data_IF_954854418751
#
_entry.id   IF_954854418751
#
_cell.length_a   1.000
_cell.length_b   1.000
_cell.length_c   1.000
_cell.angle_alpha   90.00
_cell.angle_beta   90.00
_cell.angle_gamma   90.00
#
_symmetry.space_group_name_H-M   'P 1'
#
loop_
_entity.id
_entity.type
_entity.pdbx_description
1 polymer ?
#
# COMPACT_ATOMS: atom_id res chain seq x y z
N UNK A 1 -3.07 -30.12 -8.73
CA UNK A 1 -3.84 -29.14 -8.24
C UNK A 1 -4.10 -27.76 -8.95
N UNK A 2 -4.53 -27.33 -9.92
CA UNK A 2 -4.54 -26.35 -10.23
C UNK A 2 -5.24 -25.06 -9.14
N UNK A 3 -3.85 -24.37 -8.76
CA UNK A 3 -4.17 -23.03 -7.65
C UNK A 3 -4.76 -22.58 -8.52
N UNK A 4 -5.78 -21.88 -7.90
CA UNK A 4 -6.30 -20.34 -8.89
C UNK A 4 -6.18 -19.61 -8.38
N UNK A 5 -5.46 -18.58 -8.79
CA UNK A 5 -5.01 -17.20 -8.70
C UNK A 5 -6.28 -16.60 -8.48
N UNK A 6 -7.13 -16.16 -7.43
CA UNK A 6 -8.16 -15.46 -7.25
C UNK A 6 -7.14 -14.20 -6.71
N UNK A 7 -7.06 -13.20 -7.39
CA UNK A 7 -7.17 -11.39 -7.16
C UNK A 7 -8.77 -11.01 -7.57
N UNK A 8 -8.97 -10.65 -6.31
CA UNK A 8 -10.41 -10.13 -6.80
C UNK A 8 -11.17 -8.62 -6.12
N UNK A 9 -10.14 -7.86 -5.76
CA UNK A 9 -9.99 -6.97 -5.05
C UNK A 9 -11.45 -5.96 -5.87
N UNK A 10 -12.11 -5.22 -5.16
CA UNK A 10 -13.04 -4.42 -5.30
C UNK A 10 -13.45 -2.99 -5.27
N UNK A 11 -13.19 -1.62 -5.67
CA UNK A 11 -12.45 -0.28 -5.82
C UNK A 11 -13.98 0.26 -5.48
N UNK A 12 -14.11 1.22 -4.70
CA UNK A 12 -14.99 2.11 -4.79
C UNK A 12 -14.04 3.82 -4.55
N UNK A 13 -14.85 4.16 -5.49
CA UNK A 13 -14.20 5.91 -5.58
C UNK A 13 -15.47 7.28 -5.49
N UNK A 14 -15.19 7.81 -4.67
CA UNK A 14 -16.11 9.23 -4.26
C UNK A 14 -15.10 10.36 -4.27
N UNK A 15 -15.54 10.80 -5.41
CA UNK A 15 -15.45 12.37 -5.86
C UNK A 15 -16.40 13.11 -4.75
N UNK A 16 -15.52 14.45 -4.35
CA UNK A 16 -15.80 15.68 -3.42
C UNK A 16 -17.09 15.76 -3.92
N UNK A 17 -17.95 15.89 -4.88
CA UNK A 17 -19.24 16.34 -5.22
C UNK A 17 -20.44 15.15 -4.88
N UNK A 18 -19.71 14.12 -4.83
CA UNK A 18 -20.83 13.46 -4.53
C UNK A 18 -20.39 12.57 -3.27
N UNK A 19 -20.09 12.99 -2.39
CA UNK A 19 -19.85 13.09 -0.62
C UNK A 19 -20.81 13.85 0.10
N UNK A 20 -21.12 14.22 0.76
CA UNK A 20 -21.61 15.00 1.91
C UNK A 20 -21.29 16.03 2.52
N UNK A 21 -19.95 16.24 2.60
CA UNK A 21 -18.99 16.78 3.38
C UNK A 21 -17.78 17.09 2.36
N UNK A 22 -17.82 17.07 1.26
CA UNK A 22 -16.91 17.89 0.09
C UNK A 22 -15.64 16.45 0.51
N UNK A 23 -15.90 15.62 1.26
CA UNK A 23 -14.01 14.80 1.31
C UNK A 23 -13.78 13.43 0.36
N UNK A 24 -12.96 13.31 -0.36
CA UNK A 24 -12.71 12.66 -1.12
C UNK A 24 -12.46 10.92 -1.05
N UNK A 25 -13.57 9.76 -0.88
CA UNK A 25 -13.41 8.46 -0.65
C UNK A 25 -13.00 7.84 -1.50
N UNK A 26 -11.32 7.09 -1.42
CA UNK A 26 -11.06 5.83 -2.23
C UNK A 26 -11.04 4.93 -1.21
N UNK A 27 -11.99 3.97 -1.15
CA UNK A 27 -12.26 2.43 -0.87
C UNK A 27 -11.69 1.25 -1.64
N UNK A 28 -11.22 0.36 -1.26
CA UNK A 28 -10.88 -1.20 -1.46
C UNK A 28 -10.91 -2.35 -0.70
N UNK A 29 -11.31 -3.19 -0.57
CA UNK A 29 -10.95 -4.77 -0.09
C UNK A 29 -9.39 -5.20 -0.74
N UNK A 30 -8.73 -5.76 -0.08
CA UNK A 30 -7.87 -6.80 -0.56
C UNK A 30 -8.36 -7.65 0.08
N UNK A 31 -8.40 -8.79 -1.32
CA UNK A 31 -8.66 -10.30 -1.50
C UNK A 31 -7.50 -11.19 -1.29
N UNK A 32 -7.16 -11.74 -0.60
CA UNK A 32 -6.20 -12.18 -0.31
C UNK A 32 -6.14 -13.73 0.41
N UNK A 33 -5.45 -14.78 0.55
CA UNK A 33 -5.45 -15.84 1.31
C UNK A 33 -6.60 -15.71 3.04
N UNK A 34 -7.05 -16.43 3.13
CA UNK A 34 -8.21 -16.26 4.42
C UNK A 34 -6.93 -15.98 5.73
N UNK A 35 -5.43 -16.59 5.63
CA UNK A 35 -4.37 -16.58 6.19
C UNK A 35 -3.77 -15.58 6.44
N UNK A 36 -4.13 -14.57 5.37
CA UNK A 36 -3.18 -13.40 5.42
C UNK A 36 -3.02 -11.95 6.19
N UNK A 37 -2.88 -12.66 7.59
CA UNK A 37 -2.66 -11.37 8.45
C UNK A 37 -2.48 -9.98 8.21
N UNK A 38 -2.88 -9.22 8.10
CA UNK A 38 -2.58 -7.33 8.24
C UNK A 38 -2.50 -6.80 9.33
N UNK A 39 -1.89 -5.97 9.27
CA UNK A 39 -1.63 -5.28 10.63
C UNK A 39 -1.37 -2.88 9.26
N UNK A 40 -1.91 -2.28 10.96
CA UNK A 40 -1.64 -0.98 10.45
C UNK A 40 -0.39 -0.29 10.79
N UNK A 41 0.23 0.44 9.75
CA UNK A 41 1.71 0.71 9.61
C UNK A 41 1.81 2.30 9.73
N UNK A 42 3.17 2.61 10.53
CA UNK A 42 2.88 4.28 10.00
C UNK A 42 4.52 4.32 10.15
N UNK A 43 4.68 4.92 8.75
CA UNK A 43 6.56 5.36 8.45
C UNK A 43 6.86 6.71 8.68
N UNK A 44 7.79 7.11 9.96
CA UNK A 44 8.29 8.52 10.05
C UNK A 44 8.99 9.17 8.98
N UNK A 45 8.60 10.55 8.42
CA UNK A 45 9.36 10.64 7.16
C UNK A 45 11.02 10.89 7.74
N UNK A 46 11.78 10.71 6.75
CA UNK A 46 13.25 10.65 6.83
C UNK A 46 13.81 10.90 5.47
N UNK A 47 15.12 11.18 5.46
CA UNK A 47 16.04 11.24 4.64
C UNK A 47 16.74 9.91 4.77
N UNK A 48 16.69 9.06 3.58
CA UNK A 48 17.16 7.63 3.13
C UNK A 48 18.36 8.23 1.84
N UNK A 49 19.79 8.46 2.12
CA UNK A 49 20.51 8.45 1.40
C UNK A 49 21.01 7.15 0.47
N UNK A 50 21.19 7.10 -0.89
CA UNK A 50 20.80 5.91 -1.94
C UNK A 50 20.01 5.06 -1.39
N UNK A 51 18.99 5.50 -1.24
CA UNK A 51 17.59 4.97 -1.46
C UNK A 51 17.19 4.21 -2.43
N UNK A 52 17.50 2.59 -2.50
CA UNK A 52 17.45 1.90 -3.12
C UNK A 52 16.17 0.47 -2.97
N UNK A 53 15.24 0.67 -3.94
CA UNK A 53 13.86 -0.53 -3.84
C UNK A 53 14.60 -1.74 -4.51
N UNK A 54 14.34 -2.96 -3.94
CA UNK A 54 14.37 -4.11 -5.04
C UNK A 54 12.95 -5.00 -4.04
N UNK A 55 12.53 -5.89 -5.50
CA UNK A 55 11.34 -6.32 -5.14
C UNK A 55 11.81 -8.10 -4.45
N UNK A 56 10.81 -8.41 -3.55
CA UNK A 56 11.17 -9.74 -3.08
C UNK A 56 10.65 -11.22 -4.11
N UNK A 57 9.75 -10.54 -5.15
CA UNK A 57 9.17 -11.53 -5.98
C UNK A 57 9.97 -11.57 -7.35
N UNK A 58 10.49 -10.75 -7.59
CA UNK A 58 11.14 -10.78 -9.17
C UNK A 58 12.20 -9.97 -9.21
N UNK A 59 12.71 -9.88 -10.07
CA UNK A 59 14.20 -8.81 -10.43
C UNK A 59 14.05 -7.40 -10.87
N UNK A 60 12.88 -6.93 -10.31
CA UNK A 60 13.18 -5.29 -10.23
C UNK A 60 13.42 -4.58 -8.96
N UNK A 61 14.27 -3.72 -9.68
CA UNK A 61 14.60 -2.88 -8.67
C UNK A 61 15.06 -1.06 -9.20
N UNK A 62 15.06 -0.29 -8.79
CA UNK A 62 14.72 1.31 -8.83
C UNK A 62 15.72 1.82 -7.61
N UNK A 63 16.13 3.07 -7.95
CA UNK A 63 16.36 4.28 -7.34
C UNK A 63 15.16 4.95 -6.85
N UNK A 64 15.00 5.25 -5.11
CA UNK A 64 13.73 5.90 -5.05
C UNK A 64 14.28 7.43 -4.18
N UNK A 65 13.77 8.54 -4.34
CA UNK A 65 13.98 9.75 -3.77
C UNK A 65 14.69 9.83 -2.32
N UNK A 66 15.70 10.74 -2.24
CA UNK A 66 16.05 10.47 -0.82
C UNK A 66 15.34 10.78 0.36
N UNK A 67 14.45 11.90 0.27
CA UNK A 67 13.46 11.90 0.92
C UNK A 67 12.55 11.36 0.82
N UNK A 68 11.94 11.27 1.78
CA UNK A 68 10.48 9.87 2.03
C UNK A 68 9.59 10.55 3.43
N UNK A 69 8.38 11.34 2.17
CA UNK A 69 7.55 11.97 3.20
C UNK A 69 6.70 10.45 4.69
N UNK A 70 6.04 11.22 5.92
CA UNK A 70 5.35 10.34 6.62
C UNK A 70 4.49 9.89 5.61
N UNK A 71 4.15 8.31 6.32
CA UNK A 71 2.66 7.58 5.50
C UNK A 71 2.48 6.39 6.28
N UNK A 72 0.93 6.41 6.28
CA UNK A 72 0.43 5.16 7.06
C UNK A 72 -0.07 3.87 5.67
N UNK A 73 0.24 3.20 6.31
CA UNK A 73 0.02 1.65 5.46
C UNK A 73 -0.59 0.33 6.09
N UNK A 74 -1.28 -0.26 5.50
CA UNK A 74 -1.80 -1.61 5.34
C UNK A 74 -0.96 -3.10 5.55
N UNK A 75 0.23 -3.42 5.61
CA UNK A 75 1.50 -4.29 5.17
C UNK A 75 0.63 -5.62 5.53
N UNK A 76 1.25 -6.38 5.06
CA UNK A 76 1.39 -7.98 5.16
C UNK A 76 2.05 -8.34 6.45
N UNK A 77 1.67 -8.97 7.97
CA UNK A 77 2.23 -9.06 8.53
C UNK A 77 3.83 -9.90 8.76
N UNK A 78 3.70 -10.43 7.41
CA UNK A 78 4.95 -10.99 7.10
C UNK A 78 5.50 -10.56 5.91
N UNK A 79 6.47 -10.15 5.77
CA UNK A 79 7.58 -9.83 4.97
C UNK A 79 8.19 -10.56 4.15
N UNK A 80 8.15 -11.48 3.88
CA UNK A 80 8.74 -12.74 3.54
C UNK A 80 8.68 -12.52 1.98
N UNK A 81 7.69 -12.15 1.24
CA UNK A 81 7.44 -12.20 -0.34
C UNK A 81 7.59 -10.82 -1.20
N UNK A 82 7.52 -9.49 0.33
CA UNK A 82 7.36 -8.05 0.07
C UNK A 82 6.44 -7.92 1.41
N UNK A 83 6.40 -6.12 1.36
CA UNK A 83 5.98 -5.86 2.48
C UNK A 83 4.04 -5.57 1.84
N UNK A 84 4.30 -5.49 0.76
CA UNK A 84 2.72 -5.26 0.59
C UNK A 84 1.59 -4.22 1.28
N UNK A 85 2.09 -2.84 1.26
CA UNK A 85 2.09 -2.02 2.12
C UNK A 85 0.19 -1.67 1.60
N UNK A 86 -0.22 -2.03 0.20
CA UNK A 86 -1.38 -1.96 -0.18
C UNK A 86 -2.24 -0.22 -0.03
N UNK A 87 -2.60 0.02 0.98
CA UNK A 87 -3.55 1.57 1.46
C UNK A 87 -2.90 2.31 2.34
N UNK A 88 -2.73 3.95 2.61
CA UNK A 88 -2.00 4.19 2.81
C UNK A 88 -2.43 5.73 2.68
N UNK A 89 -1.98 6.60 3.24
CA UNK A 89 -2.46 8.26 3.41
C UNK A 89 -0.58 8.74 3.74
N UNK A 90 -0.31 9.69 2.95
CA UNK A 90 1.04 10.36 3.35
C UNK A 90 0.90 11.81 3.91
N UNK A 91 1.31 12.52 4.81
CA UNK A 91 1.00 13.80 5.28
C UNK A 91 1.31 14.99 3.97
N UNK A 92 1.34 14.52 3.03
CA UNK A 92 1.21 15.23 1.67
C UNK A 92 -0.06 15.12 1.16
N UNK A 93 -1.33 15.43 1.59
CA UNK A 93 -2.30 15.51 0.71
C UNK A 93 -3.09 16.99 0.19
N UNK A 94 -3.14 16.71 -0.80
CA UNK A 94 -4.13 17.33 -1.98
C UNK A 94 -5.33 17.78 -1.74
#
# INVERSE_FOLDING_TARGET
MIESNHSACTSILIGKNATTDGSIIIGRNEDDKSNCAKHLAFHEEKDIPNNHFKSNLNKFEMDLPTHRYAYSSTPNWSDKKGVYEESGSSNECY
#
